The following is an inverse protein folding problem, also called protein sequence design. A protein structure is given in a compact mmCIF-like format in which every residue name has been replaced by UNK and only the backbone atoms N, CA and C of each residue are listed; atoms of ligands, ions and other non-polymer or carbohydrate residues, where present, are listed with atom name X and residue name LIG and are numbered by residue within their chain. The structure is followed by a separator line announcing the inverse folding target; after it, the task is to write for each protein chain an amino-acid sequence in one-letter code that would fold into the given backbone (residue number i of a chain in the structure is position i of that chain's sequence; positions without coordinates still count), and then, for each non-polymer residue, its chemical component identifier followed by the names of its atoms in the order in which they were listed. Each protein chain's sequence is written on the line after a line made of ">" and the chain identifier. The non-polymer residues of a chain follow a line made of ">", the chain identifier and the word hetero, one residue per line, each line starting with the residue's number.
data_IF_349788591636
#
_entry.id   IF_349788591636
#
_cell.length_a   1.000
_cell.length_b   1.000
_cell.length_c   1.000
_cell.angle_alpha   90.00
_cell.angle_beta   90.00
_cell.angle_gamma   90.00
#
_symmetry.space_group_name_H-M   'P 1'
#
loop_
_entity.id
_entity.type
_entity.pdbx_description
1 polymer ?
#
# COMPACT_ATOMS: atom_id res chain seq x y z
N UNK A 1 -20.95 14.49 17.53
CA UNK A 1 -19.28 14.81 17.39
C UNK A 1 -18.48 13.90 17.49
N UNK A 2 -18.54 13.01 17.78
CA UNK A 2 -17.55 11.59 18.31
C UNK A 2 -17.38 11.48 16.64
N UNK A 3 -17.91 11.40 15.89
CA UNK A 3 -17.36 10.75 14.42
C UNK A 3 -16.66 10.60 13.73
N UNK A 4 -16.76 12.55 13.27
CA UNK A 4 -15.57 13.22 12.97
C UNK A 4 -14.40 13.42 13.52
N UNK A 5 -14.24 13.29 15.04
CA UNK A 5 -13.47 13.06 15.73
C UNK A 5 -12.23 11.89 15.41
N UNK A 6 -13.21 10.76 15.69
CA UNK A 6 -12.40 9.64 14.91
C UNK A 6 -12.13 9.31 13.70
N UNK A 7 -12.57 9.97 12.29
CA UNK A 7 -12.59 10.20 11.29
C UNK A 7 -11.15 10.99 11.02
N UNK A 8 -11.07 11.95 11.94
CA UNK A 8 -10.00 12.59 11.49
C UNK A 8 -9.07 12.64 12.60
N UNK A 9 -8.90 11.37 13.34
CA UNK A 9 -7.64 11.25 14.07
C UNK A 9 -7.10 10.23 12.68
N UNK A 10 -8.28 9.15 12.31
CA UNK A 10 -7.58 8.18 11.86
C UNK A 10 -7.42 8.93 10.39
N UNK A 11 -7.56 9.82 9.64
CA UNK A 11 -7.34 10.17 8.33
C UNK A 11 -5.51 11.16 8.91
N UNK A 12 -5.49 11.65 9.96
CA UNK A 12 -4.34 12.27 9.99
C UNK A 12 -3.34 11.52 10.19
N UNK A 13 -3.50 10.19 11.17
CA UNK A 13 -2.45 9.27 11.25
C UNK A 13 -2.07 8.36 10.19
N UNK A 14 -3.04 8.07 9.60
CA UNK A 14 -2.91 7.70 7.74
C UNK A 14 -1.80 8.92 7.00
N UNK A 15 -2.20 9.81 7.02
CA UNK A 15 -1.67 10.68 6.61
C UNK A 15 0.25 10.52 7.07
N UNK A 16 0.02 11.09 8.36
CA UNK A 16 1.31 10.87 9.28
C UNK A 16 2.39 9.65 8.79
N UNK A 17 1.62 8.44 8.76
CA UNK A 17 2.28 7.33 8.48
C UNK A 17 2.25 6.74 7.36
N UNK A 18 1.64 7.22 6.29
CA UNK A 18 2.07 7.39 4.60
C UNK A 18 3.37 7.76 3.95
N UNK A 19 2.81 9.54 5.00
CA UNK A 19 3.87 10.41 4.73
C UNK A 19 5.15 9.91 5.03
N UNK A 20 5.25 9.51 6.44
CA UNK A 20 6.76 8.98 7.03
C UNK A 20 7.12 7.69 6.29
N UNK A 21 6.31 6.96 6.24
CA UNK A 21 6.74 5.86 5.16
C UNK A 21 6.94 6.42 3.35
N UNK A 22 6.60 7.22 3.01
CA UNK A 22 6.61 7.61 1.58
C UNK A 22 7.92 8.24 1.81
N UNK A 23 8.05 9.16 2.60
CA UNK A 23 9.21 10.53 2.92
C UNK A 23 10.80 9.52 3.38
N UNK A 24 11.12 8.78 4.27
CA UNK A 24 11.63 7.21 4.62
C UNK A 24 11.83 6.55 3.01
N UNK A 25 11.15 6.02 2.00
CA UNK A 25 11.20 5.42 1.19
C UNK A 25 11.73 6.24 0.21
N UNK A 26 11.38 7.41 0.23
CA UNK A 26 12.15 8.89 -0.73
C UNK A 26 13.36 8.73 -0.53
N UNK A 27 13.62 8.51 0.87
CA UNK A 27 15.51 8.76 0.86
C UNK A 27 16.33 7.65 0.93
N UNK A 28 15.48 6.01 1.12
CA UNK A 28 16.14 5.25 1.32
C UNK A 28 16.30 4.07 -0.14
N UNK A 29 15.18 4.46 -0.86
CA UNK A 29 15.16 3.75 -2.36
C UNK A 29 15.93 4.50 -3.25
N UNK A 30 15.52 5.63 -3.62
CA UNK A 30 15.94 6.38 -4.78
C UNK A 30 17.53 7.02 -4.80
N UNK A 31 17.94 6.58 -4.18
CA UNK A 31 19.57 7.07 -3.97
C UNK A 31 19.99 5.83 -5.18
N UNK A 32 19.59 4.71 -5.85
CA UNK A 32 20.21 4.14 -6.63
C UNK A 32 19.21 2.89 -7.77
N UNK A 33 17.97 3.90 -7.82
CA UNK A 33 16.84 3.47 -8.85
C UNK A 33 16.36 4.12 -9.61
N UNK A 34 16.88 4.93 -10.01
CA UNK A 34 16.72 6.13 -11.40
C UNK A 34 15.99 5.50 -12.77
N UNK A 35 16.53 4.47 -12.73
CA UNK A 35 16.11 3.53 -13.75
C UNK A 35 15.22 2.08 -13.78
N UNK A 36 13.60 2.43 -13.54
CA UNK A 36 12.54 1.38 -14.18
C UNK A 36 11.38 1.14 -13.64
N UNK A 37 11.04 1.29 -11.77
CA UNK A 37 10.02 1.03 -11.82
C UNK A 37 9.23 1.45 -10.23
N UNK A 38 9.06 2.85 -10.76
CA UNK A 38 8.24 3.75 -9.66
C UNK A 38 6.95 2.92 -9.01
N UNK A 39 6.47 2.32 -9.94
CA UNK A 39 5.23 1.64 -9.50
C UNK A 39 4.97 0.74 -8.45
N UNK A 40 6.12 0.02 -8.17
CA UNK A 40 6.69 -0.95 -7.20
C UNK A 40 6.67 -0.74 -5.58
N UNK A 41 7.32 0.65 -5.59
CA UNK A 41 7.41 1.80 -4.65
C UNK A 41 6.15 2.13 -3.88
N UNK A 42 5.36 2.71 -4.97
CA UNK A 42 4.09 3.18 -5.16
C UNK A 42 3.04 1.76 -4.26
N UNK A 43 3.24 0.72 -5.07
CA UNK A 43 2.23 -0.65 -4.16
C UNK A 43 2.85 -0.88 -3.24
N UNK A 44 4.25 -0.67 -2.52
CA UNK A 44 4.81 -0.99 -1.44
C UNK A 44 4.49 -0.36 -0.04
N UNK A 45 4.55 1.05 -0.29
CA UNK A 45 4.25 2.10 0.71
C UNK A 45 2.73 2.09 0.79
N UNK A 46 1.82 2.16 -0.23
CA UNK A 46 0.41 1.93 0.16
C UNK A 46 -0.34 0.37 1.09
N UNK A 47 0.52 -0.53 0.28
CA UNK A 47 0.09 -1.79 1.50
C UNK A 47 0.75 -1.61 2.48
N UNK A 48 2.29 -0.87 3.35
CA UNK A 48 2.22 -0.67 4.49
C UNK A 48 1.44 0.17 4.87
N UNK A 49 0.80 1.73 4.71
CA UNK A 49 0.16 2.58 5.31
C UNK A 49 -1.16 2.04 5.74
N UNK A 50 -1.56 0.94 4.41
CA UNK A 50 -2.87 0.25 4.73
C UNK A 50 -2.77 -1.03 6.02
N UNK A 51 -1.53 -1.69 6.59
CA UNK A 51 -1.29 -2.14 7.40
C UNK A 51 -1.56 -1.38 8.50
N UNK A 52 -0.60 -0.47 8.91
CA UNK A 52 -1.09 0.57 9.91
C UNK A 52 -2.18 1.21 10.42
N UNK A 53 -3.00 1.29 9.24
CA UNK A 53 -4.75 1.29 9.15
C UNK A 53 -5.56 0.64 9.93
N UNK A 54 -4.78 -1.20 9.23
CA UNK A 54 -5.39 -2.12 10.38
C UNK A 54 -5.18 -2.20 11.87
N UNK A 55 -3.43 -2.08 11.93
CA UNK A 55 -3.10 -1.51 13.43
C UNK A 55 -4.26 -0.43 14.55
N UNK A 56 -3.87 0.79 13.37
CA UNK A 56 -4.78 1.44 14.51
C UNK A 56 -6.12 1.22 14.75
N UNK A 57 -6.86 0.62 13.69
CA UNK A 57 -8.32 -0.20 13.87
C UNK A 57 -8.49 -0.63 15.16
N UNK A 58 -7.56 -2.09 15.09
CA UNK A 58 -7.20 -2.80 16.05
C UNK A 58 -7.01 -1.74 18.20
N UNK A 59 -6.02 -0.71 17.53
CA UNK A 59 -6.06 0.24 18.80
C UNK A 59 -7.25 1.23 19.67
N UNK A 60 -8.18 1.41 18.40
CA UNK A 60 -9.22 2.17 18.52
C UNK A 60 -10.37 1.06 19.22
N UNK A 61 -10.69 -0.53 19.33
CA UNK A 61 -11.04 -1.03 19.33
C UNK A 61 -11.11 -1.29 20.96
N UNK A 62 -9.26 -1.73 21.17
CA UNK A 62 -9.08 -1.71 22.43
C UNK A 62 -9.73 -0.21 23.32
N UNK A 63 -9.81 0.88 23.04
CA UNK A 63 -9.96 1.95 23.80
C UNK A 63 -11.34 2.19 23.98
N UNK A 64 -12.45 1.65 23.36
CA UNK A 64 -13.81 1.02 23.70
C UNK A 64 -14.43 2.95 22.64
N UNK A 65 -13.87 3.28 22.02
CA UNK A 65 -14.09 4.67 21.17
C UNK A 65 -15.16 4.36 19.94
N UNK A 66 -15.01 3.29 19.42
CA UNK A 66 -15.51 3.07 18.40
C UNK A 66 -16.80 1.95 18.11
N UNK A 67 -18.36 2.55 17.51
CA UNK A 67 -19.48 1.61 17.49
C UNK A 67 -19.08 0.65 16.56
N UNK A 68 -19.63 -0.54 17.10
CA UNK A 68 -19.37 -2.00 16.76
C UNK A 68 -20.18 -2.56 14.87
N UNK A 69 -21.48 -1.39 14.67
CA UNK A 69 -21.69 -1.67 13.03
C UNK A 69 -20.45 -1.09 11.95
N UNK A 70 -19.41 0.09 12.43
CA UNK A 70 -18.35 0.79 11.84
C UNK A 70 -17.06 -0.04 11.80
N UNK A 71 -17.10 -0.92 12.73
CA UNK A 71 -15.92 -1.38 12.97
C UNK A 71 -15.92 -2.81 11.76
N UNK A 72 -17.14 -4.04 11.83
CA UNK A 72 -16.70 -4.72 10.90
C UNK A 72 -16.66 -4.35 8.99
N UNK A 73 -17.12 -3.16 9.00
CA UNK A 73 -16.89 -2.36 7.42
C UNK A 73 -15.85 -2.15 7.42
N UNK A 74 -15.19 -1.34 8.40
CA UNK A 74 -13.52 -1.17 8.12
C UNK A 74 -13.08 -1.87 8.09
N UNK A 75 -13.17 -3.04 8.89
CA UNK A 75 -12.33 -4.51 8.89
C UNK A 75 -12.54 -5.10 7.48
N UNK A 76 -13.67 -4.68 7.05
CA UNK A 76 -13.68 -6.02 5.77
C UNK A 76 -13.36 -4.97 4.04
N UNK A 77 -13.17 -3.52 4.26
CA UNK A 77 -12.86 -2.85 3.32
C UNK A 77 -11.36 -2.75 3.52
N UNK A 78 -11.08 -2.88 4.45
CA UNK A 78 -9.68 -2.95 5.05
C UNK A 78 -9.09 -4.25 4.08
N UNK A 79 -9.26 -5.54 4.65
CA UNK A 79 -8.67 -6.66 4.24
C UNK A 79 -9.32 -6.77 2.77
N UNK A 80 -10.07 -6.14 2.17
CA UNK A 80 -10.62 -6.34 0.67
C UNK A 80 -9.56 -6.01 -0.30
N UNK A 81 -9.06 -4.67 0.11
CA UNK A 81 -8.23 -3.41 -0.49
C UNK A 81 -6.49 -3.99 -0.73
N UNK A 82 -6.02 -4.41 0.87
CA UNK A 82 -4.88 -5.12 0.81
C UNK A 82 -4.49 -6.40 0.16
N UNK A 83 -6.13 -7.02 -0.11
CA UNK A 83 -6.44 -8.55 -0.75
C UNK A 83 -5.70 -8.12 -2.25
N UNK A 84 -6.86 -7.34 -2.62
CA UNK A 84 -6.71 -6.88 -4.38
C UNK A 84 -5.47 -6.23 -4.81
N UNK A 85 -4.75 -5.31 -3.82
CA UNK A 85 -3.16 -4.83 -3.78
C UNK A 85 -2.40 -5.52 -4.05
N UNK A 86 -2.05 -6.71 -3.09
CA UNK A 86 -0.85 -7.87 -3.07
C UNK A 86 -1.67 -9.20 -3.96
N UNK A 87 -2.81 -9.66 -4.36
CA UNK A 87 -2.86 -10.57 -5.43
C UNK A 87 -3.10 -10.06 -6.80
N UNK A 88 -2.93 -8.92 -7.23
CA UNK A 88 -3.85 -8.35 -8.40
C UNK A 88 -2.67 -7.37 -9.05
N UNK A 89 -2.20 -6.72 -8.29
CA UNK A 89 -1.41 -5.58 -8.70
C UNK A 89 0.27 -6.16 -8.62
N UNK A 90 0.50 -7.07 -7.89
CA UNK A 90 1.76 -7.54 -7.27
C UNK A 90 2.07 -8.73 -8.80
N UNK A 91 1.58 -9.38 -9.12
CA UNK A 91 1.48 -10.53 -10.17
C UNK A 91 1.56 -9.80 -11.42
N UNK A 92 0.55 -9.00 -11.52
CA UNK A 92 0.43 -8.03 -13.19
C UNK A 92 1.58 -7.47 -13.39
N UNK A 93 2.78 -7.11 -12.37
CA UNK A 93 3.48 -6.62 -12.58
C UNK A 93 5.19 -7.42 -12.24
N UNK A 94 5.24 -8.68 -11.77
CA UNK A 94 5.50 -9.67 -12.43
C UNK A 94 5.89 -9.78 -13.66
N UNK A 95 4.29 -9.85 -14.10
CA UNK A 95 4.29 -10.48 -15.33
C UNK A 95 4.40 -9.61 -16.18
N UNK A 96 4.17 -8.33 -16.26
CA UNK A 96 4.63 -7.34 -17.22
C UNK A 96 5.89 -6.95 -17.23
N UNK A 97 7.03 -7.28 -16.60
CA UNK A 97 8.40 -7.25 -16.01
C UNK A 97 9.16 -8.85 -16.75
N UNK A 98 8.43 -9.61 -16.81
CA UNK A 98 8.95 -10.92 -17.09
C UNK A 98 8.28 -10.57 -18.67
N UNK A 99 7.25 -10.42 -19.34
CA UNK A 99 6.57 -10.43 -20.81
C UNK A 99 7.87 -9.09 -21.50
N UNK A 100 7.99 -7.84 -21.09
CA UNK A 100 8.93 -6.99 -21.58
C UNK A 100 10.29 -7.51 -22.03
N UNK A 101 10.71 -8.17 -20.74
CA UNK A 101 11.91 -9.06 -20.65
C UNK A 101 12.21 -10.13 -22.03
N UNK A 102 11.26 -10.90 -21.87
CA UNK A 102 11.21 -12.01 -23.09
C UNK A 102 10.98 -11.68 -24.54
N UNK A 103 10.04 -10.35 -24.80
CA UNK A 103 9.88 -9.76 -26.05
C UNK A 103 11.99 -9.14 -26.56
N UNK A 104 12.62 -8.80 -25.59
CA UNK A 104 13.59 -8.27 -25.98
C UNK A 104 14.71 -9.42 -25.59
N UNK A 105 14.35 -10.73 -25.07
CA UNK A 105 15.28 -12.05 -25.46
C UNK A 105 15.42 -12.35 -27.07
N UNK A 106 14.84 -12.05 -27.75
CA UNK A 106 14.36 -11.68 -29.52
C UNK A 106 15.28 -10.63 -29.95
N UNK A 107 16.86 -10.92 -30.20
CA UNK A 107 17.47 -10.47 -31.18
C UNK A 107 19.06 -11.14 -31.10
N UNK A 108 19.09 -11.87 -31.03
CA UNK A 108 20.45 -13.00 -31.63
C UNK A 108 20.56 -13.92 -32.41
N UNK A 109 19.25 -13.96 -33.63
CA UNK A 109 19.64 -15.03 -34.81
C UNK A 109 19.39 -14.56 -35.67
N UNK A 110 20.16 -13.55 -36.43
CA UNK A 110 20.16 -12.77 -37.83
C UNK A 110 21.64 -11.78 -37.76
N UNK A 111 22.37 -12.75 -38.24
CA UNK A 111 23.92 -11.68 -38.38
C UNK A 111 25.10 -12.77 -38.49
#
# INVERSE_FOLDING_TARGET
>A
MSFLIDSSIMITSQILFFGFGWLFFMRQLFKDYEVRQYVVQVIFSVTFAFSCTMFELIIFEILGVLNSSSRYFHWKMNLCVILLILVFMVPFYIGYFICISSACSFPVSCG
#
